data_IF_957127292644
#
_entry.id   IF_957127292644
#
_cell.length_a   1.000
_cell.length_b   1.000
_cell.length_c   1.000
_cell.angle_alpha   90.00
_cell.angle_beta   90.00
_cell.angle_gamma   90.00
#
_symmetry.space_group_name_H-M   'P 1'
#
loop_
_entity.id
_entity.type
_entity.pdbx_description
1 polymer ?
#
# COMPACT_ATOMS: atom_id res chain seq x y z
N UNK A 1 5.88 44.92 -5.49
CA UNK A 1 5.44 43.84 -5.30
C UNK A 1 6.17 42.09 -5.29
N UNK A 2 6.94 41.77 -4.53
CA UNK A 2 7.61 40.89 -5.11
C UNK A 2 7.41 39.60 -4.95
N UNK A 3 7.51 38.58 -5.67
CA UNK A 3 6.71 37.30 -5.64
C UNK A 3 8.06 36.54 -4.74
N UNK A 4 7.43 36.03 -3.83
CA UNK A 4 7.65 34.96 -2.96
C UNK A 4 8.40 33.31 -4.08
N UNK A 5 9.30 33.33 -4.23
CA UNK A 5 9.92 32.20 -4.59
C UNK A 5 9.75 31.24 -3.42
N UNK A 6 9.11 30.14 -4.16
CA UNK A 6 8.53 28.77 -3.84
C UNK A 6 10.05 27.96 -3.19
N UNK A 7 10.01 27.26 -2.46
CA UNK A 7 11.45 26.68 -1.56
C UNK A 7 11.69 25.64 -2.31
N UNK A 8 11.26 24.90 -3.25
CA UNK A 8 11.39 23.82 -4.11
C UNK A 8 11.93 24.48 -5.58
N UNK A 9 12.84 23.81 -6.02
CA UNK A 9 12.87 24.22 -7.56
C UNK A 9 12.26 23.02 -8.39
N UNK A 10 11.04 23.82 -9.32
CA UNK A 10 10.28 22.83 -10.24
C UNK A 10 10.68 22.57 -11.42
N UNK A 11 11.99 21.28 -11.35
CA UNK A 11 12.62 20.87 -12.30
C UNK A 11 11.41 20.86 -13.69
N UNK A 12 11.38 21.78 -15.16
CA UNK A 12 10.41 21.14 -15.89
C UNK A 12 11.11 19.73 -17.03
N UNK A 13 10.40 19.15 -16.06
CA UNK A 13 10.77 17.60 -16.42
C UNK A 13 9.20 16.77 -16.36
N UNK A 14 9.10 17.26 -17.75
CA UNK A 14 7.76 16.24 -17.97
C UNK A 14 7.42 15.21 -17.02
N UNK A 15 6.92 15.36 -15.92
CA UNK A 15 6.63 13.99 -14.82
C UNK A 15 6.14 13.37 -15.76
N UNK A 16 6.46 12.01 -15.62
CA UNK A 16 5.45 10.39 -16.06
C UNK A 16 4.54 10.37 -15.62
N UNK A 17 3.25 11.04 -15.92
CA UNK A 17 1.97 10.72 -15.00
C UNK A 17 1.46 9.76 -15.06
N UNK A 18 2.17 8.70 -16.00
CA UNK A 18 0.88 7.24 -16.18
C UNK A 18 0.88 6.74 -15.15
N UNK A 19 1.39 6.64 -14.06
CA UNK A 19 1.24 6.38 -12.59
C UNK A 19 0.01 6.92 -11.72
N UNK A 20 -0.50 7.87 -12.31
CA UNK A 20 -1.52 8.56 -11.94
C UNK A 20 -3.16 8.30 -11.39
N UNK A 21 -3.21 7.87 -13.13
CA UNK A 21 -4.46 7.25 -13.22
C UNK A 21 -4.58 5.83 -12.24
N UNK A 22 -3.61 4.74 -12.18
CA UNK A 22 -3.76 4.18 -11.75
C UNK A 22 -3.72 4.59 -10.12
N UNK A 23 -3.25 5.54 -8.75
CA UNK A 23 -3.27 5.58 -8.14
C UNK A 23 -4.85 6.57 -7.68
N UNK A 24 -5.17 6.76 -8.51
CA UNK A 24 -6.31 7.81 -8.26
C UNK A 24 -7.67 6.10 -8.49
N UNK A 25 -7.53 5.49 -9.55
CA UNK A 25 -8.38 4.00 -9.59
C UNK A 25 -7.94 3.25 -8.03
N UNK A 26 -7.01 3.18 -7.54
CA UNK A 26 -6.83 2.50 -6.32
C UNK A 26 -7.06 3.58 -4.86
N UNK A 27 -7.15 4.11 -4.99
CA UNK A 27 -7.90 5.63 -4.16
C UNK A 27 -9.49 5.53 -4.28
N UNK A 28 -10.15 5.54 -5.21
CA UNK A 28 -11.28 5.39 -4.92
C UNK A 28 -12.72 4.80 -3.72
N UNK A 29 -13.14 5.29 -3.65
CA UNK A 29 -14.12 4.80 -2.76
C UNK A 29 -14.85 3.63 -3.34
N UNK A 30 -15.02 3.63 -4.32
CA UNK A 30 -15.86 2.68 -5.92
C UNK A 30 -15.01 1.28 -5.95
N UNK A 31 -13.95 1.78 -5.74
CA UNK A 31 -13.06 0.41 -5.70
C UNK A 31 -13.30 -1.30 -5.05
N UNK A 32 -13.51 -2.26 -5.68
CA UNK A 32 -13.99 -3.35 -5.08
C UNK A 32 -13.38 -3.78 -3.93
N UNK A 33 -12.69 -3.34 -3.13
CA UNK A 33 -12.32 -4.05 -1.91
C UNK A 33 -12.99 -4.59 -0.66
N UNK A 34 -14.24 -3.83 -0.66
CA UNK A 34 -14.86 -4.71 0.58
C UNK A 34 -14.63 -3.39 1.84
N UNK A 35 -13.81 -2.15 1.73
CA UNK A 35 -12.99 -1.53 2.62
C UNK A 35 -14.45 -0.73 3.57
N UNK A 36 -15.15 -0.16 2.46
CA UNK A 36 -16.10 0.39 2.85
C UNK A 36 -17.44 -0.59 4.24
N UNK A 37 -17.02 -1.66 4.33
CA UNK A 37 -18.02 -2.42 5.20
C UNK A 37 -17.18 -2.61 6.67
N UNK A 38 -15.96 -1.67 7.11
CA UNK A 38 -14.97 -1.96 7.78
C UNK A 38 -15.20 -0.69 8.78
N UNK A 39 -15.81 -0.20 9.90
CA UNK A 39 -16.25 0.79 10.75
C UNK A 39 -14.63 1.41 11.67
N UNK A 40 -13.46 0.60 11.65
CA UNK A 40 -12.03 0.18 12.57
C UNK A 40 -12.72 1.29 13.52
N UNK A 41 -13.65 0.20 14.55
CA UNK A 41 -14.04 0.61 15.66
C UNK A 41 -15.27 1.80 16.26
N UNK A 42 -15.50 2.61 15.18
CA UNK A 42 -16.29 3.39 14.93
C UNK A 42 -18.05 3.36 15.29
N UNK A 43 -18.42 2.63 14.54
CA UNK A 43 -19.44 2.01 15.01
C UNK A 43 -20.11 1.67 16.48
N UNK A 44 -19.11 0.85 17.23
CA UNK A 44 -19.06 0.68 18.68
C UNK A 44 -19.12 2.10 19.47
N UNK A 45 -17.76 2.72 19.10
CA UNK A 45 -18.34 4.11 19.38
C UNK A 45 -19.27 4.78 19.72
N UNK A 46 -20.28 5.05 18.53
CA UNK A 46 -21.28 5.68 18.22
C UNK A 46 -22.24 4.90 19.09
N UNK A 47 -22.65 3.28 19.05
CA UNK A 47 -23.46 3.12 19.92
C UNK A 47 -23.43 3.34 21.17
N UNK A 48 -22.24 3.11 21.68
CA UNK A 48 -21.78 3.26 23.18
C UNK A 48 -22.33 5.13 23.36
N UNK A 49 -22.21 6.18 22.63
CA UNK A 49 -22.74 7.45 23.01
C UNK A 49 -21.26 8.24 23.00
N UNK A 50 -20.10 7.87 22.71
CA UNK A 50 -18.72 8.49 22.56
C UNK A 50 -18.71 9.24 21.41
N UNK A 51 -19.21 8.90 20.21
CA UNK A 51 -19.16 9.67 19.13
C UNK A 51 -20.61 10.29 18.61
N UNK A 52 -20.87 11.16 18.54
CA UNK A 52 -22.27 11.90 18.64
C UNK A 52 -22.66 12.67 17.81
N UNK A 53 -21.46 13.83 17.04
CA UNK A 53 -21.58 14.37 16.31
C UNK A 53 -20.54 15.33 15.97
N UNK A 54 -20.20 15.84 14.89
CA UNK A 54 -18.71 16.45 14.15
C UNK A 54 -17.26 16.23 14.66
N UNK A 55 -17.42 17.27 15.64
CA UNK A 55 -16.35 17.48 17.02
C UNK A 55 -16.18 16.09 17.19
N UNK A 56 -16.78 15.15 18.25
CA UNK A 56 -16.14 13.89 18.52
C UNK A 56 -16.26 12.47 17.17
N UNK A 57 -16.34 12.73 17.01
CA UNK A 57 -15.94 12.16 15.30
C UNK A 57 -14.64 12.46 14.63
N UNK A 58 -14.06 14.05 14.88
CA UNK A 58 -12.55 14.54 14.69
C UNK A 58 -12.09 14.38 15.92
N UNK A 59 -12.46 13.86 17.14
CA UNK A 59 -11.71 13.97 17.88
C UNK A 59 -10.94 12.04 17.91
N UNK A 60 -12.23 11.22 17.81
CA UNK A 60 -11.91 9.59 17.14
C UNK A 60 -10.77 9.68 16.28
N UNK A 61 -10.95 10.32 14.73
CA UNK A 61 -9.94 10.74 13.80
C UNK A 61 -8.81 10.89 14.42
N UNK A 62 -8.31 12.06 15.46
CA UNK A 62 -7.28 12.80 15.20
C UNK A 62 -6.47 12.02 16.14
N UNK A 63 -6.81 11.22 17.48
CA UNK A 63 -6.75 10.74 18.68
C UNK A 63 -6.39 9.48 18.93
N UNK A 64 -7.12 8.56 18.34
CA UNK A 64 -7.21 7.46 18.10
C UNK A 64 -6.70 6.53 16.31
N UNK A 65 -7.89 6.84 15.64
CA UNK A 65 -7.76 6.42 14.14
C UNK A 65 -6.30 6.68 13.34
N UNK A 66 -5.78 7.97 13.47
CA UNK A 66 -4.72 8.22 12.64
C UNK A 66 -3.12 8.27 13.25
N UNK A 67 -3.92 8.32 14.39
CA UNK A 67 -2.06 7.65 15.43
C UNK A 67 -1.66 6.15 15.15
N UNK A 68 -3.00 5.58 15.44
CA UNK A 68 -2.99 3.99 14.87
C UNK A 68 -2.54 3.42 13.65
N UNK A 69 -3.23 4.33 12.47
CA UNK A 69 -2.84 4.36 10.57
C UNK A 69 -0.83 4.31 10.58
N UNK A 70 -0.79 5.65 11.45
CA UNK A 70 0.26 6.00 11.40
C UNK A 70 1.56 5.03 12.00
N UNK A 71 1.31 4.36 13.10
CA UNK A 71 1.94 3.41 13.54
C UNK A 71 2.12 2.05 12.89
N UNK A 72 0.91 1.40 12.63
CA UNK A 72 0.71 0.09 11.82
C UNK A 72 0.88 0.16 10.60
N UNK A 73 -0.32 0.69 10.04
CA UNK A 73 -0.25 0.76 8.50
C UNK A 73 0.24 1.28 7.36
N UNK A 74 0.76 2.42 7.68
CA UNK A 74 1.73 3.53 6.91
C UNK A 74 3.46 2.91 6.63
N UNK A 75 3.74 2.03 8.37
CA UNK A 75 5.48 1.62 8.56
C UNK A 75 4.94 0.38 7.60
N UNK A 76 4.19 -0.42 7.53
CA UNK A 76 3.84 -1.76 6.90
C UNK A 76 4.32 -1.26 5.55
N UNK A 77 3.37 -0.66 4.92
CA UNK A 77 3.35 -0.21 3.56
C UNK A 77 5.23 0.27 3.40
N UNK A 78 5.41 1.20 4.05
CA UNK A 78 7.15 1.47 3.85
C UNK A 78 7.36 0.48 3.45
N UNK A 79 7.70 -0.91 4.28
CA UNK A 79 8.46 -2.02 4.52
C UNK A 79 7.85 -3.10 3.22
N UNK A 80 6.99 -3.21 3.01
CA UNK A 80 6.26 -3.89 1.88
C UNK A 80 6.68 -3.14 0.56
N UNK A 81 6.53 -1.58 0.38
CA UNK A 81 7.44 -1.22 -0.72
C UNK A 81 9.11 -1.42 -1.04
N UNK A 82 9.57 -1.24 0.02
CA UNK A 82 11.00 -1.46 0.42
C UNK A 82 11.53 -3.08 0.08
N UNK A 83 10.63 -4.21 0.62
CA UNK A 83 10.46 -5.26 0.20
C UNK A 83 10.59 -5.26 -1.11
N UNK A 84 9.85 -4.85 -2.14
CA UNK A 84 9.14 -5.21 -3.29
C UNK A 84 9.94 -4.32 -4.16
N UNK A 85 10.15 -3.48 -4.15
CA UNK A 85 11.05 -2.14 -4.92
C UNK A 85 12.27 -2.02 -4.51
N UNK A 86 13.10 -3.53 -4.17
CA UNK A 86 14.55 -3.91 -4.50
C UNK A 86 14.27 -4.12 -6.55
N UNK A 87 13.04 -3.79 -7.08
CA UNK A 87 13.44 -3.56 -8.52
C UNK A 87 13.04 -2.08 -8.90
N UNK A 88 13.11 -0.58 -8.19
CA UNK A 88 13.24 0.47 -9.14
C UNK A 88 14.43 0.92 -9.20
N UNK A 89 14.66 1.22 -8.09
CA UNK A 89 16.12 2.23 -8.25
C UNK A 89 17.18 1.95 -8.76
N UNK A 90 17.62 0.66 -9.19
CA UNK A 90 19.05 0.53 -9.71
C UNK A 90 18.91 0.41 -11.24
N UNK A 91 17.32 0.85 -12.09
CA UNK A 91 17.51 0.94 -13.22
C UNK A 91 17.46 2.15 -13.81
N UNK A 92 18.19 3.24 -13.22
CA UNK A 92 17.84 4.50 -13.98
C UNK A 92 19.57 4.77 -13.92
N UNK A 93 20.37 3.92 -13.09
CA UNK A 93 21.86 4.49 -13.88
C UNK A 93 21.48 3.85 -15.31
N UNK A 94 21.54 4.92 -16.01
CA UNK A 94 21.12 4.38 -17.92
C UNK A 94 23.02 4.34 -18.15
N UNK A 95 23.02 2.80 -18.07
CA UNK A 95 23.88 2.37 -19.07
C UNK A 95 24.15 3.11 -20.44
N UNK A 96 24.29 4.03 -20.70
CA UNK A 96 24.29 4.20 -21.93
C UNK A 96 25.83 4.05 -22.43
N UNK A 97 25.58 2.83 -22.76
CA UNK A 97 26.97 2.28 -23.68
C UNK A 97 26.06 1.21 -25.01
N UNK A 98 26.76 1.59 -25.85
CA UNK A 98 26.04 1.20 -27.36
C UNK A 98 26.54 -0.30 -27.50
N UNK A 99 27.07 -0.87 -26.55
CA UNK A 99 27.71 -2.49 -26.56
C UNK A 99 27.03 -3.46 -25.31
N UNK A 100 26.05 -2.91 -25.17
CA UNK A 100 25.50 -3.70 -23.85
C UNK A 100 25.21 -5.18 -24.39
N UNK A 101 25.23 -6.13 -23.83
CA UNK A 101 24.68 -7.33 -23.51
C UNK A 101 23.45 -7.54 -23.25
N UNK A 102 22.54 -8.83 -23.98
CA UNK A 102 21.01 -9.05 -23.20
C UNK A 102 20.80 -8.52 -21.95
N UNK A 103 19.77 -7.59 -21.40
CA UNK A 103 19.64 -7.00 -20.28
C UNK A 103 19.37 -8.12 -19.23
N UNK A 104 19.98 -8.43 -18.09
CA UNK A 104 19.91 -9.47 -17.42
C UNK A 104 18.55 -9.36 -16.55
N UNK A 105 18.15 -10.25 -16.37
CA UNK A 105 16.41 -10.55 -15.93
C UNK A 105 17.09 -10.01 -14.76
N UNK A 106 15.81 -9.01 -13.99
CA UNK A 106 15.48 -8.22 -12.80
C UNK A 106 15.38 -9.17 -12.06
N UNK A 107 15.94 -8.67 -10.80
CA UNK A 107 16.16 -9.45 -9.59
C UNK A 107 14.91 -9.74 -8.90
N UNK A 108 14.44 -11.02 -8.45
CA UNK A 108 13.37 -11.27 -7.61
C UNK A 108 13.49 -10.91 -6.38
N UNK A 109 12.28 -10.22 -5.82
CA UNK A 109 12.10 -10.07 -4.43
C UNK A 109 12.74 -11.25 -3.26
N UNK A 110 12.98 -10.69 -2.42
CA UNK A 110 13.24 -11.71 -1.59
C UNK A 110 12.17 -11.99 -0.48
N UNK A 111 11.70 -12.90 -0.74
CA UNK A 111 10.52 -13.35 -0.64
C UNK A 111 10.27 -14.19 1.00
N UNK A 112 11.16 -14.28 1.26
CA UNK A 112 11.62 -14.18 3.07
C UNK A 112 11.54 -13.05 3.64
N UNK A 113 11.96 -11.84 3.22
CA UNK A 113 11.66 -10.49 3.55
C UNK A 113 10.41 -10.43 3.49
N UNK A 114 9.53 -10.51 2.49
CA UNK A 114 7.63 -9.56 2.26
C UNK A 114 7.37 -10.63 2.69
N UNK A 115 7.80 -12.04 3.36
CA UNK A 115 7.08 -12.65 4.22
C UNK A 115 6.85 -12.14 5.65
N UNK A 116 8.02 -11.78 6.09
CA UNK A 116 8.27 -11.40 7.25
C UNK A 116 7.41 -10.27 7.69
N UNK A 117 7.38 -9.03 6.69
CA UNK A 117 6.39 -7.63 6.29
C UNK A 117 5.03 -8.63 6.52
N UNK A 118 4.46 -8.82 6.03
CA UNK A 118 3.21 -9.82 6.35
C UNK A 118 2.76 -10.53 7.46
N UNK A 119 3.64 -10.81 7.93
CA UNK A 119 3.72 -11.99 9.18
C UNK A 119 3.31 -10.63 10.17
N UNK A 120 4.20 -9.61 10.43
CA UNK A 120 4.36 -8.56 11.19
C UNK A 120 2.92 -7.41 11.34
N UNK A 121 2.79 -7.41 10.08
CA UNK A 121 1.17 -6.82 9.47
C UNK A 121 0.13 -7.48 10.30
N UNK A 122 -0.10 -9.06 9.90
CA UNK A 122 -1.00 -9.44 11.15
C UNK A 122 -0.86 -9.61 12.18
N UNK A 123 0.42 -9.37 13.00
CA UNK A 123 1.08 -9.29 14.28
C UNK A 123 0.44 -8.03 15.17
N UNK A 124 0.71 -7.27 14.29
CA UNK A 124 0.34 -5.53 14.65
C UNK A 124 -1.72 -5.65 14.82
N UNK A 125 -2.19 -6.18 14.52
CA UNK A 125 -3.79 -6.12 14.57
C UNK A 125 -4.18 -6.91 15.38
N UNK A 126 -4.16 -6.76 16.74
CA UNK A 126 -4.02 -7.95 18.23
C UNK A 126 -5.66 -8.55 18.09
N UNK A 127 -6.53 -7.71 17.41
CA UNK A 127 -7.88 -8.61 17.61
C UNK A 127 -8.02 -8.84 16.06
N UNK A 128 -9.39 -9.77 16.52
CA UNK A 128 -9.38 -10.99 15.03
C UNK A 128 -10.44 -10.12 14.26
N UNK A 129 -10.97 -9.22 14.34
CA UNK A 129 -11.94 -8.38 13.67
C UNK A 129 -10.95 -7.45 12.58
N UNK A 130 -10.07 -6.43 13.02
CA UNK A 130 -9.73 -5.25 12.28
C UNK A 130 -8.41 -7.02 11.53
N UNK A 131 -7.89 -7.43 11.85
CA UNK A 131 -6.84 -8.88 11.46
C UNK A 131 -7.93 -9.30 9.98
N UNK A 132 -8.58 -9.47 10.07
CA UNK A 132 -9.40 -10.22 9.37
C UNK A 132 -9.64 -9.27 8.25
N UNK A 133 -10.37 -8.02 8.75
CA UNK A 133 -11.10 -6.67 7.78
C UNK A 133 -10.18 -6.66 6.70
N UNK A 134 -8.69 -6.02 7.70
CA UNK A 134 -7.31 -6.48 7.07
C UNK A 134 -6.75 -7.17 5.59
N UNK A 135 -7.03 -8.66 5.95
CA UNK A 135 -6.56 -9.60 4.76
C UNK A 135 -7.61 -9.90 3.98
N UNK A 136 -8.87 -9.61 4.18
CA UNK A 136 -9.93 -9.25 3.08
C UNK A 136 -9.53 -7.99 2.46
N UNK A 137 -9.40 -7.01 2.82
CA UNK A 137 -9.49 -6.05 1.78
C UNK A 137 -7.69 -6.27 0.99
N UNK A 138 -7.20 -6.99 1.54
CA UNK A 138 -5.95 -7.45 0.59
C UNK A 138 -5.86 -8.22 -0.30
N UNK A 139 -6.94 -9.40 -0.04
CA UNK A 139 -7.00 -10.04 -0.79
C UNK A 139 -7.53 -9.81 -2.06
N UNK A 140 -8.52 -8.75 -1.96
CA UNK A 140 -9.36 -8.49 -2.94
C UNK A 140 -8.44 -7.17 -3.69
N UNK A 141 -7.65 -6.45 -3.02
CA UNK A 141 -7.15 -5.93 -4.10
C UNK A 141 -5.98 -6.79 -4.67
N UNK A 142 -5.26 -7.81 -4.47
CA UNK A 142 -4.76 -8.62 -4.88
C UNK A 142 -5.15 -9.30 -5.80
N UNK A 143 -6.62 -9.46 -6.19
CA UNK A 143 -7.25 -9.78 -6.96
C UNK A 143 -7.39 -9.00 -8.23
N UNK A 144 -7.76 -7.79 -7.71
CA UNK A 144 -8.17 -7.00 -8.63
C UNK A 144 -6.95 -6.66 -9.59
N UNK A 145 -5.46 -6.49 -8.99
CA UNK A 145 -4.28 -6.06 -9.52
C UNK A 145 -4.13 -6.98 -10.32
N UNK A 146 -4.20 -8.15 -10.15
CA UNK A 146 -4.25 -9.46 -11.43
C UNK A 146 -4.94 -9.52 -12.39
N UNK A 147 -6.46 -9.27 -12.46
CA UNK A 147 -6.80 -8.94 -13.35
C UNK A 147 -6.44 -7.71 -14.37
N UNK A 148 -6.17 -6.20 -13.73
CA UNK A 148 -5.80 -5.02 -14.04
C UNK A 148 -4.58 -5.23 -15.03
N UNK A 149 -3.48 -6.29 -14.13
CA UNK A 149 -1.88 -6.10 -14.71
C UNK A 149 -0.91 -7.36 -14.52
N UNK A 150 -1.99 -8.10 -15.88
CA UNK A 150 -1.63 -9.63 -16.38
C UNK A 150 0.02 -9.86 -15.95
N UNK A 151 1.05 -10.80 -15.27
CA UNK A 151 2.31 -10.83 -15.75
C UNK A 151 2.68 -9.62 -14.50
N UNK A 152 2.49 -9.09 -13.91
CA UNK A 152 3.12 -8.01 -12.98
C UNK A 152 3.14 -8.65 -12.10
N UNK A 153 4.24 -7.94 -10.67
CA UNK A 153 4.57 -8.20 -9.32
C UNK A 153 3.26 -8.78 -8.76
N UNK A 154 2.09 -8.49 -8.74
CA UNK A 154 0.68 -9.19 -8.41
C UNK A 154 0.95 -10.32 -8.73
N UNK A 155 1.05 -11.13 -9.54
CA UNK A 155 0.98 -12.85 -10.37
C UNK A 155 2.03 -13.36 -9.09
N UNK A 156 2.91 -12.68 -9.35
CA UNK A 156 4.80 -13.43 -8.40
C UNK A 156 4.13 -13.39 -7.27
N UNK A 157 3.98 -12.29 -6.37
CA UNK A 157 2.58 -12.48 -5.11
C UNK A 157 1.98 -13.34 -4.63
N UNK A 158 1.34 -14.05 -5.43
CA UNK A 158 0.09 -14.40 -5.47
C UNK A 158 0.26 -15.89 -5.56
N UNK A 159 1.33 -15.94 -6.23
CA UNK A 159 1.79 -17.66 -6.34
C UNK A 159 3.19 -17.98 -4.81
N UNK A 160 3.22 -17.32 -4.22
CA UNK A 160 4.30 -17.32 -3.54
C UNK A 160 3.17 -16.99 -1.99
N UNK A 161 2.35 -16.59 -1.89
CA UNK A 161 1.18 -16.38 -0.94
C UNK A 161 0.17 -17.55 -0.96
N UNK A 162 0.04 -18.25 -1.98
CA UNK A 162 -0.82 -19.78 -2.40
C UNK A 162 0.30 -20.94 -1.57
N UNK A 163 1.49 -20.82 -2.42
CA UNK A 163 2.55 -21.77 -1.77
C UNK A 163 2.70 -21.78 -0.13
N UNK A 164 3.19 -20.44 0.31
CA UNK A 164 3.74 -20.36 1.90
C UNK A 164 2.50 -20.63 2.55
N UNK A 165 1.59 -19.94 2.44
CA UNK A 165 -0.03 -19.67 3.00
C UNK A 165 0.17 -18.44 4.38
N UNK A 166 0.74 -17.34 3.80
CA UNK A 166 1.36 -16.07 4.86
C UNK A 166 -0.01 -15.35 4.89
N UNK A 167 -0.49 -14.44 5.26
CA UNK A 167 -1.55 -13.43 5.50
C UNK A 167 -1.35 -12.26 4.62
N UNK A 168 -2.08 -11.80 4.10
CA UNK A 168 -1.81 -10.44 3.09
C UNK A 168 -2.84 -9.40 3.90
N UNK A 169 -2.16 -8.67 4.18
CA UNK A 169 -2.34 -7.47 4.85
C UNK A 169 -3.25 -6.06 3.38
N UNK A 170 -4.15 -5.44 3.95
CA UNK A 170 -4.36 -4.26 3.04
C UNK A 170 -2.77 -3.39 2.99
N UNK A 171 -2.35 -2.89 3.83
CA UNK A 171 -1.05 -1.81 3.69
C UNK A 171 -0.37 -2.88 2.67
N UNK A 172 0.31 -4.31 2.97
CA UNK A 172 1.16 -5.07 1.82
C UNK A 172 0.40 -4.81 0.30
N UNK A 173 -0.64 -5.05 0.22
CA UNK A 173 -1.54 -4.92 -0.67
C UNK A 173 -1.30 -3.50 -1.27
N UNK A 174 -1.10 -2.56 -0.99
CA UNK A 174 -0.89 -1.17 -1.49
C UNK A 174 0.33 -1.62 -2.37
N UNK A 175 1.47 -1.98 -1.95
CA UNK A 175 2.61 -1.66 -2.25
C UNK A 175 2.84 -2.61 -3.34
N UNK A 176 1.89 -3.40 -3.87
CA UNK A 176 1.99 -4.45 -5.24
C UNK A 176 1.72 -3.26 -6.48
N UNK A 177 2.51 -2.53 -6.96
CA UNK A 177 1.78 -1.29 -7.64
C UNK A 177 2.66 -0.69 -8.10
#
# INVERSE_FOLDING_TARGET
MSTASLPFPVSDTAMDTAWLPGLLQLTDSFFPTGAYAHSFGLEGLVQEGTVTHAASLRGFLLEAFLPTLAATDLPIAALAWTALDRMGRRGEERETRLDAEEPKPKPEPDWNEVEEVCRRCAALKPSREPREASENIGRQRLEMLRLLHPGSLAEAFAKETQARQWPIGAPVAAALQ
#
